data_IF_365445189590
#
_entry.id   IF_365445189590
#
_cell.length_a   1.000
_cell.length_b   1.000
_cell.length_c   1.000
_cell.angle_alpha   90.00
_cell.angle_beta   90.00
_cell.angle_gamma   90.00
#
_symmetry.space_group_name_H-M   'P 1'
#
loop_
_entity.id
_entity.type
_entity.pdbx_description
1 polymer ?
#
# COMPACT_ATOMS: atom_id res chain seq x y z
N UNK A 1 -12.23 -34.13 27.48
CA UNK A 1 -13.74 -33.98 26.73
C UNK A 1 -14.53 -32.92 26.88
N UNK A 2 -14.49 -32.58 25.24
CA UNK A 2 -14.75 -30.87 25.12
C UNK A 2 -16.13 -30.64 24.22
N UNK A 3 -17.03 -30.47 25.68
CA UNK A 3 -18.50 -29.96 25.43
C UNK A 3 -18.71 -28.94 26.09
N UNK A 4 -19.36 -27.54 25.83
CA UNK A 4 -19.98 -27.13 24.48
C UNK A 4 -19.59 -26.01 24.25
N UNK A 5 -18.70 -25.65 22.76
CA UNK A 5 -18.51 -24.46 22.15
C UNK A 5 -19.69 -23.25 22.28
N UNK A 6 -19.68 -22.53 23.29
CA UNK A 6 -20.87 -21.52 23.54
C UNK A 6 -20.44 -20.61 22.10
N UNK A 7 -21.76 -20.18 21.40
CA UNK A 7 -22.21 -19.28 20.75
C UNK A 7 -21.42 -18.25 20.39
N UNK A 8 -21.11 -17.34 21.57
CA UNK A 8 -20.80 -16.18 21.75
C UNK A 8 -18.95 -16.20 21.79
N UNK A 9 -18.64 -17.49 22.65
CA UNK A 9 -17.24 -17.49 22.13
C UNK A 9 -16.38 -17.36 20.81
N UNK A 10 -17.04 -18.27 19.83
CA UNK A 10 -17.04 -18.36 18.87
C UNK A 10 -17.64 -17.48 18.46
N UNK A 11 -18.18 -16.21 18.40
CA UNK A 11 -18.39 -15.00 18.06
C UNK A 11 -16.95 -13.87 17.89
N UNK A 12 -16.55 -14.05 19.08
CA UNK A 12 -15.72 -13.23 19.91
C UNK A 12 -14.30 -13.62 19.14
N UNK A 13 -14.23 -15.11 19.27
CA UNK A 13 -13.05 -15.51 18.73
C UNK A 13 -13.01 -15.62 16.84
N UNK A 14 -13.68 -15.29 16.55
CA UNK A 14 -13.96 -14.99 14.77
C UNK A 14 -13.62 -13.33 14.23
N UNK A 15 -13.77 -12.56 15.31
CA UNK A 15 -13.92 -10.88 15.51
C UNK A 15 -12.24 -11.27 15.87
N UNK A 16 -11.85 -11.58 17.13
CA UNK A 16 -10.78 -11.49 17.15
C UNK A 16 -9.64 -11.64 16.05
N UNK A 17 -10.29 -12.97 15.24
CA UNK A 17 -9.42 -13.33 14.01
C UNK A 17 -9.31 -12.50 13.10
N UNK A 18 -10.33 -11.65 12.94
CA UNK A 18 -10.48 -10.92 12.03
C UNK A 18 -9.71 -9.81 11.90
N UNK A 19 -9.49 -9.31 12.94
CA UNK A 19 -9.23 -7.56 13.74
C UNK A 19 -7.19 -7.92 13.82
N UNK A 20 -7.15 -9.40 14.02
CA UNK A 20 -5.64 -9.72 14.00
C UNK A 20 -5.18 -9.64 12.06
N UNK A 21 -6.27 -10.49 11.55
CA UNK A 21 -5.61 -11.01 9.78
C UNK A 21 -5.60 -9.22 9.36
N UNK A 22 -7.10 -8.45 9.44
CA UNK A 22 -6.82 -7.09 9.11
C UNK A 22 -5.48 -5.81 9.64
N UNK A 23 -5.17 -6.11 10.74
CA UNK A 23 -3.94 -5.58 11.36
C UNK A 23 -2.43 -5.94 10.63
N UNK A 24 -2.63 -6.99 9.81
CA UNK A 24 -1.39 -7.41 9.27
C UNK A 24 -1.58 -6.87 7.51
N UNK A 25 -2.52 -6.73 7.13
CA UNK A 25 -3.11 -5.96 5.76
C UNK A 25 -2.25 -4.63 5.55
N UNK A 26 -1.46 -4.52 5.21
CA UNK A 26 -1.27 -3.22 4.44
C UNK A 26 -0.20 -2.27 5.56
N UNK A 27 0.97 -3.26 6.22
CA UNK A 27 1.79 -3.22 6.88
C UNK A 27 2.53 -2.48 5.82
N UNK A 28 3.54 -1.33 5.93
CA UNK A 28 4.16 -0.13 4.88
C UNK A 28 5.62 -1.21 4.95
N UNK A 29 5.98 -1.76 4.04
CA UNK A 29 7.20 -2.49 4.20
C UNK A 29 8.39 -0.98 3.60
N UNK A 30 9.58 -1.39 4.35
CA UNK A 30 10.76 -0.54 3.66
C UNK A 30 10.61 -0.82 2.43
N UNK A 31 11.23 0.11 1.64
CA UNK A 31 10.94 0.62 0.36
C UNK A 31 12.35 -0.08 -0.52
N UNK A 32 11.86 -0.66 -1.34
CA UNK A 32 13.38 -1.22 -2.04
C UNK A 32 14.19 0.42 -2.05
N UNK A 33 15.99 0.10 -2.33
CA UNK A 33 16.17 1.15 -2.36
C UNK A 33 16.37 1.75 -3.71
N UNK A 34 16.20 2.73 -4.33
CA UNK A 34 15.97 3.22 -5.76
C UNK A 34 17.08 2.97 -6.39
N UNK A 35 16.67 2.21 -7.68
CA UNK A 35 17.61 1.81 -8.45
C UNK A 35 18.51 3.12 -9.36
N UNK A 36 18.47 4.18 -9.00
CA UNK A 36 19.14 5.52 -9.91
C UNK A 36 19.72 5.67 -8.61
N UNK A 37 20.77 6.31 -9.22
CA UNK A 37 22.37 6.60 -8.68
C UNK A 37 22.00 8.19 -7.52
N UNK A 38 22.49 8.37 -6.64
CA UNK A 38 22.15 9.22 -5.56
C UNK A 38 22.20 10.48 -6.04
N UNK A 39 23.48 10.89 -6.88
CA UNK A 39 23.22 12.14 -7.44
C UNK A 39 22.32 12.48 -8.62
N UNK A 40 21.30 11.54 -8.77
CA UNK A 40 20.44 11.67 -9.95
C UNK A 40 19.32 11.75 -9.13
N UNK A 41 18.87 11.79 -7.97
CA UNK A 41 17.44 11.45 -7.12
C UNK A 41 16.97 12.37 -6.85
N UNK A 42 15.89 12.96 -6.95
CA UNK A 42 15.43 14.27 -6.32
C UNK A 42 15.73 15.44 -6.54
N UNK A 43 16.63 15.52 -8.11
CA UNK A 43 16.78 16.71 -8.13
C UNK A 43 16.09 17.94 -8.58
N UNK A 44 15.72 18.96 -7.77
CA UNK A 44 14.85 20.16 -7.72
C UNK A 44 15.14 21.12 -8.79
N UNK A 45 16.49 21.35 -8.42
CA UNK A 45 17.28 22.41 -9.14
C UNK A 45 17.69 22.44 -10.62
N UNK A 46 17.13 21.32 -10.95
CA UNK A 46 17.25 21.10 -12.59
C UNK A 46 16.01 21.56 -13.51
N UNK A 47 16.35 22.83 -14.25
CA UNK A 47 15.24 23.43 -14.98
C UNK A 47 14.50 21.95 -15.98
N UNK A 48 13.09 22.38 -15.77
CA UNK A 48 12.42 21.28 -16.34
C UNK A 48 12.42 20.81 -17.97
N UNK A 49 12.96 19.98 -18.55
CA UNK A 49 12.80 20.14 -19.90
C UNK A 49 11.31 20.17 -20.53
N UNK A 50 11.20 21.22 -21.29
CA UNK A 50 9.93 21.35 -22.06
C UNK A 50 9.15 20.24 -22.38
N UNK A 51 7.62 19.75 -21.59
CA UNK A 51 7.09 18.89 -22.19
C UNK A 51 6.57 18.93 -23.69
N UNK A 52 6.59 18.48 -24.20
CA UNK A 52 6.31 18.53 -25.79
C UNK A 52 4.29 18.77 -25.34
N UNK A 53 3.66 19.76 -26.26
CA UNK A 53 2.71 19.91 -26.60
C UNK A 53 1.56 19.15 -26.84
N UNK A 54 1.69 17.44 -26.71
CA UNK A 54 0.97 16.53 -27.39
C UNK A 54 -0.25 15.76 -26.46
N UNK A 55 -0.94 16.07 -26.24
CA UNK A 55 -1.69 15.43 -25.57
C UNK A 55 -1.67 13.62 -24.73
N UNK A 56 -1.49 14.02 -23.99
CA UNK A 56 -1.04 12.47 -22.63
C UNK A 56 -3.01 11.78 -23.56
N UNK A 57 -2.01 10.06 -23.76
CA UNK A 57 -2.68 9.11 -24.11
C UNK A 57 -4.40 9.36 -23.34
N UNK A 58 -3.89 9.10 -22.10
CA UNK A 58 -4.81 9.29 -20.72
C UNK A 58 -5.22 9.91 -20.71
N UNK A 59 -5.40 11.60 -21.30
CA UNK A 59 -5.97 12.54 -20.64
C UNK A 59 -7.56 12.35 -20.76
N UNK A 60 -8.06 11.99 -22.32
CA UNK A 60 -9.12 11.38 -22.27
C UNK A 60 -10.17 10.29 -20.73
N UNK A 61 -9.44 9.92 -20.23
CA UNK A 61 -9.96 9.05 -18.86
C UNK A 61 -9.78 9.75 -17.88
N UNK A 62 -9.21 10.78 -17.60
CA UNK A 62 -9.14 12.23 -16.19
C UNK A 62 -10.14 12.86 -16.57
#
# INVERSE_FOLDING_TARGET
MVKTLNRPTIAVSLLLAATLALSGCGRKGDLDPPSTPVDQQNKRDSKPQATPDTPFLLDPLL
#
